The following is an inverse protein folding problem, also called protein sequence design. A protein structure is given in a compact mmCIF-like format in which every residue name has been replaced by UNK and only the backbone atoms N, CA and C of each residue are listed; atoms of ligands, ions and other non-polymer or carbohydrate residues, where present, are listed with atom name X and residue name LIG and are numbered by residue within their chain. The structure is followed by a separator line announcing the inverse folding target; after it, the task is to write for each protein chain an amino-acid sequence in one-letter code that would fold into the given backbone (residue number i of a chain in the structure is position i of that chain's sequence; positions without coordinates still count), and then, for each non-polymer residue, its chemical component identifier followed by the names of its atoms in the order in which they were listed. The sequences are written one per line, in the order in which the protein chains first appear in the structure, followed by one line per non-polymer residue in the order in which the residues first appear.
data_IF_890206070585
#
_entry.id   IF_890206070585
#
_cell.length_a   1.000
_cell.length_b   1.000
_cell.length_c   1.000
_cell.angle_alpha   90.00
_cell.angle_beta   90.00
_cell.angle_gamma   90.00
#
_symmetry.space_group_name_H-M   'P 1'
#
loop_
_entity.id
_entity.type
_entity.pdbx_description
1 polymer ?
#
# COMPACT_ATOMS: atom_id res chain seq x y z
N UNK A 1 -10.56 19.06 28.93
CA UNK A 1 -10.16 19.82 27.72
C UNK A 1 -9.53 19.34 26.25
N UNK A 2 -10.45 20.00 25.46
CA UNK A 2 -10.69 19.61 24.41
C UNK A 2 -9.36 19.98 23.13
N UNK A 3 -8.84 19.35 22.61
CA UNK A 3 -7.78 19.99 21.71
C UNK A 3 -8.10 20.04 20.34
N UNK A 4 -7.53 21.65 19.80
CA UNK A 4 -8.00 23.02 18.75
C UNK A 4 -7.82 21.90 17.61
N UNK A 5 -8.31 22.08 16.51
CA UNK A 5 -8.45 21.18 15.62
C UNK A 5 -7.17 21.43 14.44
N UNK A 6 -6.41 20.72 14.27
CA UNK A 6 -5.78 20.63 13.09
C UNK A 6 -5.82 21.43 11.84
N UNK A 7 -5.56 22.66 11.85
CA UNK A 7 -6.18 22.93 10.46
C UNK A 7 -5.16 22.23 9.39
N UNK A 8 -5.57 21.45 8.21
CA UNK A 8 -5.22 20.74 7.30
C UNK A 8 -4.08 21.92 6.47
N UNK A 9 -2.83 21.47 6.61
CA UNK A 9 -1.86 22.27 5.67
C UNK A 9 -2.13 22.18 4.18
N UNK A 10 -2.08 23.37 3.04
CA UNK A 10 -1.99 23.04 1.71
C UNK A 10 -1.07 22.03 1.54
N UNK A 11 -1.37 20.99 0.91
CA UNK A 11 -0.52 19.94 0.10
C UNK A 11 0.66 20.47 -0.61
N UNK A 12 0.88 21.97 -1.22
CA UNK A 12 2.01 22.74 -2.26
C UNK A 12 2.71 23.27 -1.16
N UNK A 13 2.68 23.44 0.02
CA UNK A 13 3.84 23.61 1.08
C UNK A 13 4.68 22.34 0.92
N UNK A 14 4.26 21.33 0.74
CA UNK A 14 5.18 19.64 1.48
C UNK A 14 6.26 20.30 0.66
N UNK A 15 7.64 20.14 0.85
CA UNK A 15 8.83 20.09 0.16
C UNK A 15 8.76 18.97 -1.11
N UNK A 16 8.12 18.12 0.07
CA UNK A 16 8.58 16.76 -0.45
C UNK A 16 7.49 16.67 -1.94
N UNK A 17 6.53 17.11 -2.23
CA UNK A 17 5.29 17.49 -3.26
C UNK A 17 6.54 17.95 -4.31
N UNK A 18 7.03 19.59 -3.91
CA UNK A 18 7.60 20.03 -4.95
C UNK A 18 8.79 19.18 -5.80
N UNK A 19 9.51 18.62 -4.78
CA UNK A 19 10.66 17.90 -5.41
C UNK A 19 10.40 16.87 -5.95
N UNK A 20 8.93 15.77 -5.89
CA UNK A 20 8.95 14.90 -6.29
C UNK A 20 7.80 14.67 -7.69
N UNK A 21 7.52 15.97 -7.83
CA UNK A 21 6.38 16.48 -8.60
C UNK A 21 6.70 17.54 -10.07
N UNK A 22 7.05 18.91 -9.17
CA UNK A 22 7.05 19.62 -9.63
C UNK A 22 8.51 20.17 -10.57
N UNK A 23 9.72 19.39 -10.03
CA UNK A 23 11.32 19.63 -10.44
C UNK A 23 10.92 18.52 -11.88
N UNK A 24 10.87 17.21 -11.45
CA UNK A 24 10.74 16.37 -12.79
C UNK A 24 9.56 16.64 -13.64
N UNK A 25 8.96 17.08 -13.57
CA UNK A 25 7.47 17.99 -14.52
C UNK A 25 8.17 19.17 -15.04
N UNK A 26 8.95 20.03 -14.90
CA UNK A 26 9.72 21.12 -15.09
C UNK A 26 11.03 21.09 -16.17
N UNK A 27 11.45 19.51 -15.66
CA UNK A 27 12.46 19.69 -16.90
C UNK A 27 11.89 19.01 -18.06
N UNK A 28 10.92 18.02 -17.82
CA UNK A 28 10.27 17.71 -19.52
C UNK A 28 9.31 18.51 -19.76
N UNK A 29 9.41 19.87 -19.33
CA UNK A 29 8.53 21.18 -19.72
C UNK A 29 9.46 21.48 -20.53
N UNK A 30 10.93 22.22 -19.90
CA UNK A 30 12.04 22.46 -20.82
C UNK A 30 12.78 22.10 -21.91
N UNK A 31 12.16 20.40 -21.76
CA UNK A 31 12.86 19.43 -23.11
C UNK A 31 11.90 19.97 -24.31
N UNK A 32 10.21 20.44 -23.56
CA UNK A 32 9.48 20.56 -24.66
C UNK A 32 9.39 21.85 -25.38
N UNK A 33 9.70 22.41 -24.30
CA UNK A 33 10.01 23.74 -25.26
C UNK A 33 11.02 23.97 -25.69
N UNK A 34 11.82 23.49 -25.82
CA UNK A 34 13.33 23.31 -26.49
C UNK A 34 12.89 22.84 -27.74
N UNK A 35 12.35 21.86 -27.84
CA UNK A 35 11.93 21.15 -29.20
C UNK A 35 10.71 22.10 -30.22
N UNK A 36 9.57 22.82 -29.09
CA UNK A 36 8.81 23.70 -29.76
C UNK A 36 9.92 24.80 -30.40
N UNK A 37 10.75 25.40 -29.71
CA UNK A 37 11.42 26.45 -30.31
C UNK A 37 12.41 26.40 -31.38
N UNK A 38 12.90 25.26 -30.80
CA UNK A 38 14.14 24.52 -31.66
C UNK A 38 13.75 23.12 -32.38
N UNK A 39 13.37 23.39 -33.97
CA UNK A 39 13.18 21.83 -35.07
C UNK A 39 14.39 21.46 -35.67
N UNK A 40 15.44 21.86 -34.94
CA UNK A 40 16.52 21.46 -35.55
C UNK A 40 17.42 20.26 -34.97
N UNK A 41 18.26 19.71 -35.64
CA UNK A 41 18.96 18.44 -34.98
C UNK A 41 19.24 18.34 -33.57
N UNK A 42 19.87 19.67 -33.12
CA UNK A 42 20.00 19.98 -31.80
C UNK A 42 19.32 19.91 -30.75
N UNK A 43 18.13 20.82 -31.33
CA UNK A 43 16.68 20.72 -30.60
C UNK A 43 16.21 19.28 -30.35
N UNK A 44 16.28 18.56 -30.89
CA UNK A 44 15.63 17.27 -30.89
C UNK A 44 17.12 16.47 -29.80
N UNK A 45 17.66 16.48 -30.09
CA UNK A 45 18.91 15.87 -29.38
C UNK A 45 18.68 16.53 -27.83
N UNK A 46 18.95 18.16 -27.87
CA UNK A 46 18.62 18.71 -26.20
C UNK A 46 16.98 17.91 -25.47
N UNK A 47 15.75 17.74 -26.73
CA UNK A 47 14.72 17.61 -26.27
C UNK A 47 14.76 16.14 -25.31
N UNK A 48 15.29 15.10 -26.37
CA UNK A 48 15.59 13.73 -25.33
C UNK A 48 16.75 13.85 -24.29
N UNK A 49 17.58 14.86 -24.06
CA UNK A 49 18.10 14.49 -23.02
C UNK A 49 17.43 15.17 -21.64
N UNK A 50 16.77 16.39 -21.70
CA UNK A 50 15.94 16.84 -20.91
C UNK A 50 15.19 15.95 -20.75
N UNK A 51 14.21 15.77 -21.59
CA UNK A 51 12.82 14.96 -21.12
C UNK A 51 13.48 13.33 -20.54
N UNK A 52 14.40 12.81 -21.07
CA UNK A 52 14.88 11.69 -20.37
C UNK A 52 15.42 11.93 -18.84
N UNK A 53 15.97 13.09 -18.90
CA UNK A 53 16.87 13.08 -17.36
C UNK A 53 15.37 13.68 -16.62
N UNK A 54 14.08 14.20 -17.12
CA UNK A 54 12.90 14.56 -16.63
C UNK A 54 12.13 12.95 -15.63
N UNK A 55 11.85 12.33 -16.92
CA UNK A 55 11.52 11.14 -16.80
C UNK A 55 12.46 9.68 -15.93
N UNK A 56 13.60 10.07 -15.68
CA UNK A 56 14.19 9.24 -14.84
C UNK A 56 14.24 10.16 -13.48
N UNK A 57 14.35 11.36 -13.27
CA UNK A 57 13.94 11.98 -11.73
C UNK A 57 12.77 11.84 -11.42
N UNK A 58 11.93 11.16 -12.07
CA UNK A 58 10.80 11.12 -12.10
C UNK A 58 10.21 9.79 -11.65
N UNK A 59 10.78 8.73 -12.16
CA UNK A 59 10.78 7.16 -12.04
C UNK A 59 11.83 6.90 -10.74
N UNK A 60 13.10 7.25 -10.61
CA UNK A 60 13.72 7.16 -9.13
C UNK A 60 12.90 7.48 -8.22
N UNK A 61 11.87 8.90 -8.09
CA UNK A 61 11.13 8.95 -6.63
C UNK A 61 10.35 8.11 -7.27
N UNK A 62 9.70 7.52 -8.08
CA UNK A 62 8.82 6.42 -7.65
C UNK A 62 9.11 5.48 -7.29
N UNK A 63 10.62 4.84 -7.58
CA UNK A 63 11.16 3.27 -7.02
C UNK A 63 11.28 4.10 -5.66
N UNK A 64 11.86 4.80 -5.15
CA UNK A 64 12.21 5.29 -3.51
C UNK A 64 10.53 5.25 -2.82
N UNK A 65 9.35 5.94 -3.46
CA UNK A 65 8.33 5.58 -2.49
C UNK A 65 7.90 4.04 -2.49
N UNK A 66 8.57 3.31 -3.51
CA UNK A 66 8.03 1.95 -3.29
C UNK A 66 9.03 1.27 -2.32
N UNK A 67 10.01 1.37 -2.47
CA UNK A 67 11.13 0.57 -1.92
C UNK A 67 10.37 1.35 -0.10
N UNK A 68 10.26 2.48 0.74
CA UNK A 68 9.76 3.21 1.64
C UNK A 68 8.70 2.31 2.11
N UNK A 69 7.21 2.07 1.41
CA UNK A 69 6.57 1.08 1.60
C UNK A 69 6.56 0.41 2.39
N UNK A 70 7.36 -0.43 2.07
CA UNK A 70 7.91 -2.06 1.92
C UNK A 70 8.62 -2.23 3.84
N UNK A 71 9.43 -0.66 4.03
CA UNK A 71 9.84 -0.62 5.81
C UNK A 71 9.19 -0.79 6.66
N UNK A 72 7.68 -0.58 6.13
CA UNK A 72 6.75 0.06 7.69
C UNK A 72 6.43 -1.18 7.39
N UNK A 73 6.08 -2.32 7.06
CA UNK A 73 5.78 -3.89 7.03
C UNK A 73 6.82 -4.86 7.83
N UNK A 74 8.35 -4.47 7.57
CA UNK A 74 9.04 -5.25 8.49
C UNK A 74 9.57 -4.63 9.51
N UNK A 75 9.06 -3.32 9.88
CA UNK A 75 9.13 -2.65 11.26
C UNK A 75 8.24 -2.75 12.28
N UNK A 76 6.84 -3.33 11.51
CA UNK A 76 5.73 -4.00 12.38
C UNK A 76 6.04 -5.27 12.69
N UNK A 77 6.90 -6.20 11.87
CA UNK A 77 7.20 -7.59 12.24
C UNK A 77 7.88 -7.50 13.46
N UNK A 78 9.13 -6.68 13.19
CA UNK A 78 10.13 -6.95 14.25
C UNK A 78 9.68 -6.36 15.12
N UNK A 79 8.80 -5.60 15.67
CA UNK A 79 8.12 -5.13 16.69
C UNK A 79 7.04 -5.84 17.55
N UNK A 80 6.65 -7.11 16.92
CA UNK A 80 5.44 -8.12 17.09
C UNK A 80 6.24 -8.89 17.61
N UNK A 81 7.68 -9.16 16.75
CA UNK A 81 8.63 -10.39 17.14
C UNK A 81 9.14 -9.99 18.92
N UNK A 82 9.51 -8.57 18.83
CA UNK A 82 10.27 -8.27 20.09
C UNK A 82 9.05 -8.21 21.43
N UNK A 83 8.13 -7.93 20.89
CA UNK A 83 6.63 -8.23 21.86
C UNK A 83 7.05 -9.44 22.27
N UNK A 84 6.60 -10.70 21.47
CA UNK A 84 6.89 -12.04 21.66
C UNK A 84 7.93 -12.07 22.65
N UNK A 85 9.33 -11.91 22.57
CA UNK A 85 10.55 -12.31 23.00
C UNK A 85 10.70 -11.96 24.31
N UNK A 86 9.63 -10.57 24.63
CA UNK A 86 9.43 -10.03 26.06
C UNK A 86 8.43 -10.25 26.77
N UNK A 87 7.44 -11.33 26.10
CA UNK A 87 5.93 -11.31 26.65
C UNK A 87 5.75 -13.06 26.60
N UNK A 88 6.21 -13.71 25.86
CA UNK A 88 5.76 -14.64 25.56
C UNK A 88 4.87 -15.20 24.70
N UNK A 89 3.69 -14.18 23.86
CA UNK A 89 2.26 -14.59 23.03
C UNK A 89 2.85 -12.89 22.24
N UNK A 90 2.03 -13.39 20.94
CA UNK A 90 2.28 -12.29 20.23
C UNK A 90 0.84 -11.55 20.41
N UNK A 91 1.21 -10.07 20.27
CA UNK A 91 0.42 -9.02 20.30
C UNK A 91 -1.23 -9.55 19.80
N UNK A 92 -1.04 -10.09 18.63
CA UNK A 92 -2.79 -9.83 18.17
C UNK A 92 -3.24 -11.49 19.33
N UNK A 93 -2.96 -12.38 19.67
CA UNK A 93 -3.16 -13.47 20.28
C UNK A 93 -3.94 -12.81 21.59
N UNK A 94 -5.54 -13.20 21.51
CA UNK A 94 -6.19 -12.58 22.74
C UNK A 94 -5.54 -13.70 23.92
N UNK A 95 -5.53 -13.23 24.54
CA UNK A 95 -5.43 -13.74 25.99
C UNK A 95 -6.40 -14.78 25.97
N UNK A 96 -7.00 -15.72 26.57
CA UNK A 96 -7.65 -17.05 26.93
C UNK A 96 -8.33 -16.66 28.02
N UNK A 97 -8.99 -15.11 28.03
CA UNK A 97 -9.93 -14.45 29.10
C UNK A 97 -10.60 -13.44 28.23
N UNK A 98 -10.72 -12.61 26.76
CA UNK A 98 -11.57 -12.13 25.72
C UNK A 98 -12.09 -12.83 24.54
N UNK A 99 -12.49 -14.04 25.40
CA UNK A 99 -13.76 -14.81 23.92
C UNK A 99 -14.65 -13.56 24.21
N UNK A 100 -14.25 -12.71 22.81
CA UNK A 100 -15.48 -12.82 22.17
C UNK A 100 -16.66 -13.82 22.31
N UNK A 101 -18.16 -13.69 22.77
CA UNK A 101 -18.79 -14.67 23.26
C UNK A 101 -19.32 -15.31 21.50
N UNK A 102 -18.71 -16.43 21.43
CA UNK A 102 -19.21 -17.19 20.55
C UNK A 102 -20.63 -17.17 20.43
N UNK A 103 -20.70 -16.77 18.78
CA UNK A 103 -22.52 -16.99 18.66
C UNK A 103 -23.33 -18.06 18.96
N UNK A 104 -23.66 -18.44 20.08
CA UNK A 104 -24.69 -19.47 20.35
C UNK A 104 -25.96 -18.60 20.22
N UNK A 105 -26.63 -19.68 19.50
CA UNK A 105 -28.41 -20.00 19.84
C UNK A 105 -28.48 -19.29 18.05
N UNK A 106 -28.77 -20.63 17.50
CA UNK A 106 -29.78 -21.42 17.84
C UNK A 106 -31.03 -21.43 16.37
N UNK A 107 -30.54 -22.58 15.84
CA UNK A 107 -31.90 -23.04 14.86
C UNK A 107 -31.51 -24.45 14.46
N UNK A 108 -31.91 -25.67 15.23
CA UNK A 108 -32.63 -26.50 14.78
C UNK A 108 -34.04 -26.85 14.67
N UNK A 109 -34.09 -27.03 13.64
CA UNK A 109 -35.03 -27.67 12.24
C UNK A 109 -34.58 -28.14 11.52
N UNK A 110 -34.68 -29.67 10.82
CA UNK A 110 -35.74 -30.58 11.19
C UNK A 110 -35.83 -31.08 9.96
N UNK A 111 -35.48 -32.72 10.21
CA UNK A 111 -35.32 -33.41 8.77
C UNK A 111 -34.89 -34.55 8.87
N UNK A 112 -35.57 -35.42 10.12
CA UNK A 112 -35.50 -36.95 9.96
C UNK A 112 -35.60 -37.37 8.93
N UNK A 113 -34.95 -37.66 8.24
CA UNK A 113 -34.62 -39.37 6.72
C UNK A 113 -34.44 -40.51 7.74
N UNK A 114 -35.37 -41.24 7.24
CA UNK A 114 -35.28 -42.70 7.28
C UNK A 114 -34.68 -43.39 6.66
N UNK A 115 -34.02 -44.59 7.36
CA UNK A 115 -32.97 -45.67 6.86
C UNK A 115 -33.88 -46.05 5.81
N UNK A 116 -33.57 -46.17 4.41
CA UNK A 116 -33.93 -47.33 3.91
C UNK A 116 -33.17 -48.35 3.28
N UNK A 117 -33.33 -49.65 4.06
CA UNK A 117 -32.86 -51.00 3.70
C UNK A 117 -32.57 -51.43 2.34
N UNK A 118 -31.60 -51.82 1.99
CA UNK A 118 -31.09 -53.12 1.08
C UNK A 118 -31.34 -53.56 -0.22
N UNK A 119 -31.35 -54.20 -1.44
CA UNK A 119 -29.97 -55.10 -1.29
C UNK A 119 -29.14 -55.32 -1.74
N UNK A 120 -27.96 -56.53 -1.47
CA UNK A 120 -27.15 -56.85 -2.02
C UNK A 120 -27.18 -57.44 -3.55
N UNK A 121 -26.63 -57.32 -4.69
CA UNK A 121 -26.88 -58.35 -5.81
C UNK A 121 -25.83 -58.94 -5.99
N UNK A 122 -25.40 -60.13 -6.04
CA UNK A 122 -24.21 -60.89 -6.61
C UNK A 122 -24.54 -61.13 -8.15
N UNK A 123 -23.15 -61.03 -8.68
CA UNK A 123 -23.02 -61.70 -9.82
C UNK A 123 -21.46 -61.86 -9.89
#
# INVERSE_FOLDING_TARGET
MAQPGASPRPRWRDPLFLVRWVLPALVVLAGLVVLVVRRDAIGVEAFALLTGAGLSIWLLNFLYRLSVSGVRDRDEEDRARRYFDEHGHWPDEERPGNEVPAHRGGQSHGGRSPRGAAPRRRD
#
